data_IF_398363378552
#
_entry.id   IF_398363378552
#
_cell.length_a   1.000
_cell.length_b   1.000
_cell.length_c   1.000
_cell.angle_alpha   90.00
_cell.angle_beta   90.00
_cell.angle_gamma   90.00
#
_symmetry.space_group_name_H-M   'P 1'
#
loop_
_entity.id
_entity.type
_entity.pdbx_description
1 polymer ?
#
# COMPACT_ATOMS: atom_id res chain seq x y z
N UNK A 1 63.59 42.64 -9.14
CA UNK A 1 62.67 42.04 -7.97
C UNK A 1 61.68 41.66 -8.79
N UNK A 2 62.33 41.37 -10.43
CA UNK A 2 60.79 40.83 -11.01
C UNK A 2 61.31 39.47 -11.86
N UNK A 3 62.06 38.70 -11.55
CA UNK A 3 62.70 37.33 -12.90
C UNK A 3 62.00 36.13 -11.79
N UNK A 4 60.94 35.99 -11.50
CA UNK A 4 60.58 34.45 -11.00
C UNK A 4 59.46 34.09 -12.42
N UNK A 5 60.27 34.09 -13.62
CA UNK A 5 59.43 33.50 -14.86
C UNK A 5 59.11 31.74 -14.77
N UNK A 6 59.86 31.43 -13.83
CA UNK A 6 60.05 29.85 -13.53
C UNK A 6 58.59 29.52 -13.14
N UNK A 7 58.81 30.22 -11.56
CA UNK A 7 57.12 30.38 -10.55
C UNK A 7 56.24 30.94 -11.62
N UNK A 8 55.99 31.76 -12.24
CA UNK A 8 55.11 32.49 -13.09
C UNK A 8 54.78 30.68 -14.00
N UNK A 9 55.42 30.17 -14.80
CA UNK A 9 55.18 29.07 -15.88
C UNK A 9 54.65 27.88 -15.02
N UNK A 10 55.42 27.90 -13.89
CA UNK A 10 55.16 26.88 -12.92
C UNK A 10 53.46 27.00 -12.86
N UNK A 11 52.78 27.90 -12.38
CA UNK A 11 51.45 28.70 -12.09
C UNK A 11 50.63 28.25 -13.74
N UNK A 12 51.31 28.78 -14.94
CA UNK A 12 50.98 28.89 -15.68
C UNK A 12 50.11 27.70 -15.90
N UNK A 13 51.16 26.58 -15.99
CA UNK A 13 51.26 25.24 -16.27
C UNK A 13 50.33 24.46 -15.40
N UNK A 14 50.17 24.66 -14.33
CA UNK A 14 49.42 24.12 -13.39
C UNK A 14 47.77 24.47 -13.80
N UNK A 15 47.17 25.89 -14.02
CA UNK A 15 46.25 26.69 -14.18
C UNK A 15 45.59 26.00 -15.80
N UNK A 16 46.45 26.06 -16.75
CA UNK A 16 46.43 24.86 -17.95
C UNK A 16 46.30 23.72 -17.28
N UNK A 17 46.71 22.97 -17.16
CA UNK A 17 46.32 21.50 -16.25
C UNK A 17 45.15 21.15 -15.74
N UNK A 18 44.92 22.46 -14.84
CA UNK A 18 43.11 22.25 -14.28
C UNK A 18 42.08 22.10 -15.37
N UNK A 19 42.48 23.66 -16.04
CA UNK A 19 41.58 23.82 -17.28
C UNK A 19 41.30 22.74 -18.23
N UNK A 20 42.15 21.99 -18.92
CA UNK A 20 42.42 20.60 -19.45
C UNK A 20 41.20 19.10 -18.54
N UNK A 21 41.61 19.23 -17.47
CA UNK A 21 41.35 18.36 -16.43
C UNK A 21 39.21 18.79 -16.33
N UNK A 22 39.38 19.94 -16.11
CA UNK A 22 37.73 20.08 -16.49
C UNK A 22 37.31 20.12 -17.47
N UNK A 23 37.83 20.50 -18.61
CA UNK A 23 37.31 20.16 -20.03
C UNK A 23 36.91 18.86 -20.41
N UNK A 24 37.86 17.93 -19.94
CA UNK A 24 37.87 16.56 -19.97
C UNK A 24 36.57 16.20 -19.18
N UNK A 25 36.63 16.55 -18.25
CA UNK A 25 35.40 16.11 -17.34
C UNK A 25 34.06 16.27 -17.99
N UNK A 26 33.95 17.69 -18.32
CA UNK A 26 32.90 18.29 -19.02
C UNK A 26 32.50 17.63 -20.17
N UNK A 27 33.46 17.25 -20.92
CA UNK A 27 32.83 16.63 -22.31
C UNK A 27 32.93 15.03 -22.23
N UNK A 28 33.59 14.35 -20.95
CA UNK A 28 33.29 12.90 -20.47
C UNK A 28 31.64 12.66 -20.38
N UNK A 29 30.90 14.24 -19.60
CA UNK A 29 29.73 14.25 -18.67
C UNK A 29 29.20 14.30 -20.00
N UNK A 30 29.30 15.27 -20.88
CA UNK A 30 28.33 15.69 -22.53
C UNK A 30 28.63 14.51 -23.10
N UNK A 31 29.25 13.22 -23.47
CA UNK A 31 29.30 12.31 -24.30
C UNK A 31 28.74 11.30 -23.08
N UNK A 32 28.61 11.06 -21.73
CA UNK A 32 27.73 10.27 -21.34
C UNK A 32 26.34 10.46 -21.49
N UNK A 33 25.98 11.93 -20.91
CA UNK A 33 24.86 12.29 -21.32
C UNK A 33 23.73 12.61 -22.73
N UNK A 34 24.63 12.47 -23.80
CA UNK A 34 23.89 13.20 -25.06
C UNK A 34 24.09 11.98 -26.04
N UNK A 35 25.39 11.33 -25.95
CA UNK A 35 25.84 9.65 -26.90
C UNK A 35 24.80 8.66 -26.14
N UNK A 36 24.21 8.07 -27.28
CA UNK A 36 23.41 7.01 -26.63
C UNK A 36 24.34 5.70 -26.39
N UNK A 37 25.11 5.79 -25.52
CA UNK A 37 26.01 4.53 -25.15
C UNK A 37 24.91 3.59 -24.29
N UNK A 38 24.58 2.69 -24.44
CA UNK A 38 23.83 1.85 -23.77
C UNK A 38 22.39 2.43 -23.67
N UNK A 39 21.51 2.25 -25.10
CA UNK A 39 20.10 2.84 -24.45
C UNK A 39 19.21 1.72 -24.16
N UNK A 40 18.57 1.72 -23.33
CA UNK A 40 17.68 0.96 -22.29
C UNK A 40 16.62 0.44 -23.27
N UNK A 41 16.98 -0.60 -23.60
CA UNK A 41 16.27 -2.04 -24.62
C UNK A 41 15.45 -2.51 -23.84
N UNK A 42 15.56 -3.01 -22.73
CA UNK A 42 14.62 -3.91 -21.79
C UNK A 42 14.06 -3.33 -20.25
N UNK A 43 12.88 -3.51 -19.79
CA UNK A 43 12.36 -3.36 -19.16
C UNK A 43 11.59 -4.61 -18.40
N UNK A 44 12.49 -5.33 -17.51
CA UNK A 44 11.41 -6.59 -16.79
C UNK A 44 10.64 -6.38 -15.70
N UNK A 45 9.31 -6.67 -16.02
CA UNK A 45 8.51 -6.24 -14.54
C UNK A 45 8.40 -8.04 -14.06
N UNK A 46 8.58 -7.86 -12.82
CA UNK A 46 8.22 -9.12 -11.83
C UNK A 46 7.37 -8.88 -10.41
N UNK A 47 6.90 -9.81 -9.99
CA UNK A 47 5.82 -9.52 -9.31
C UNK A 47 6.92 -10.05 -7.79
N UNK A 48 6.65 -8.89 -6.69
CA UNK A 48 7.56 -9.25 -5.48
C UNK A 48 6.91 -9.74 -4.96
N UNK A 49 5.70 -10.06 -5.15
CA UNK A 49 4.69 -10.89 -3.47
C UNK A 49 4.60 -12.37 -4.01
N UNK A 50 5.28 -13.01 -5.22
CA UNK A 50 5.35 -13.82 -5.22
C UNK A 50 6.08 -14.94 -5.28
N UNK A 51 6.22 -16.21 -4.26
CA UNK A 51 6.76 -16.86 -4.31
C UNK A 51 6.37 -18.10 -5.35
N UNK A 52 5.65 -18.52 -6.07
CA UNK A 52 5.15 -19.16 -6.76
C UNK A 52 5.65 -19.18 -8.35
N UNK A 53 5.19 -20.07 -9.36
CA UNK A 53 5.44 -19.63 -10.78
C UNK A 53 4.08 -19.35 -11.11
N UNK A 54 3.20 -18.41 -10.86
CA UNK A 54 2.40 -17.33 -10.91
C UNK A 54 2.52 -16.22 -10.91
N UNK A 55 4.07 -15.48 -11.57
CA UNK A 55 4.36 -14.55 -11.53
C UNK A 55 3.41 -12.94 -12.03
N UNK A 56 2.29 -13.58 -12.36
CA UNK A 56 1.29 -12.59 -13.07
C UNK A 56 0.63 -11.21 -12.19
N UNK A 57 0.97 -9.89 -12.47
CA UNK A 57 -0.04 -8.98 -11.85
C UNK A 57 -1.46 -9.29 -12.11
N UNK A 58 -2.44 -9.47 -10.95
CA UNK A 58 -3.68 -9.63 -11.49
C UNK A 58 -4.67 -8.50 -11.54
N UNK A 59 -4.27 -7.30 -11.12
CA UNK A 59 -5.31 -5.68 -11.29
C UNK A 59 -4.29 -4.91 -11.78
N UNK A 60 -2.79 -4.87 -12.21
CA UNK A 60 -2.00 -3.63 -12.95
C UNK A 60 -2.10 -4.48 -14.77
N UNK A 61 -3.18 -3.86 -15.21
CA UNK A 61 -2.64 -4.02 -17.04
C UNK A 61 -1.36 -3.67 -17.54
N UNK A 62 -1.12 -4.07 -18.80
CA UNK A 62 -0.24 -3.77 -19.68
C UNK A 62 -0.10 -2.45 -20.05
N UNK A 63 -1.69 -1.68 -19.82
CA UNK A 63 -1.74 -0.52 -20.58
C UNK A 63 -0.83 0.19 -19.49
N UNK A 64 -1.11 0.08 -18.25
CA UNK A 64 -0.86 1.30 -17.01
C UNK A 64 0.88 0.77 -16.65
N UNK A 65 1.29 -0.31 -16.85
CA UNK A 65 2.48 -0.68 -17.33
C UNK A 65 3.69 0.02 -18.11
N UNK A 66 2.73 0.52 -19.64
CA UNK A 66 3.38 1.17 -20.92
C UNK A 66 3.39 2.42 -20.38
N UNK A 67 2.14 3.13 -19.80
CA UNK A 67 2.35 4.04 -19.24
C UNK A 67 3.20 4.64 -18.24
N UNK A 68 3.19 3.88 -16.97
CA UNK A 68 4.59 4.19 -15.99
C UNK A 68 5.39 4.26 -16.79
N UNK A 69 6.23 3.23 -17.65
CA UNK A 69 7.66 3.20 -18.38
C UNK A 69 7.65 3.95 -19.22
N UNK A 70 6.38 5.18 -20.10
CA UNK A 70 6.88 6.09 -20.75
C UNK A 70 7.08 7.16 -19.86
N UNK A 71 6.56 7.26 -19.28
CA UNK A 71 6.33 8.68 -18.38
C UNK A 71 8.04 8.69 -17.14
N UNK A 72 8.44 7.59 -16.52
CA UNK A 72 9.41 7.53 -15.17
C UNK A 72 10.74 6.63 -16.20
N UNK A 73 11.02 6.32 -17.66
CA UNK A 73 11.98 6.15 -18.25
C UNK A 73 12.28 7.12 -19.24
N UNK A 74 13.39 7.62 -18.48
CA UNK A 74 14.11 8.34 -19.82
C UNK A 74 15.42 9.24 -19.39
N UNK A 75 16.42 9.19 -20.80
CA UNK A 75 17.45 8.95 -20.64
C UNK A 75 18.00 7.59 -21.26
N UNK A 76 19.50 7.19 -20.72
CA UNK A 76 19.93 5.92 -20.49
C UNK A 76 20.57 5.21 -19.54
N UNK A 77 20.95 4.11 -20.29
CA UNK A 77 21.72 3.13 -18.82
C UNK A 77 22.11 3.73 -17.49
N UNK A 78 23.18 5.23 -18.12
CA UNK A 78 23.84 5.65 -16.45
C UNK A 78 22.89 7.02 -16.14
N UNK A 79 21.73 7.41 -17.32
CA UNK A 79 21.68 8.80 -16.76
C UNK A 79 20.22 8.41 -16.25
N UNK A 80 19.30 7.35 -15.85
CA UNK A 80 17.74 7.17 -16.06
C UNK A 80 17.57 8.03 -14.71
N UNK A 81 16.78 7.92 -14.03
CA UNK A 81 16.19 8.45 -12.42
C UNK A 81 15.25 7.18 -12.03
N UNK A 82 16.17 6.63 -11.18
CA UNK A 82 15.02 5.23 -10.79
C UNK A 82 14.42 5.71 -9.87
N UNK A 83 14.70 6.92 -9.35
CA UNK A 83 13.81 7.41 -8.43
C UNK A 83 12.08 7.73 -9.23
N UNK A 84 12.61 8.41 -10.36
CA UNK A 84 11.40 8.58 -11.17
C UNK A 84 10.95 7.62 -11.61
N UNK A 85 11.49 6.62 -12.24
CA UNK A 85 10.93 5.35 -12.45
C UNK A 85 10.15 4.87 -11.53
N UNK A 86 10.29 5.04 -10.11
CA UNK A 86 9.57 4.19 -9.53
C UNK A 86 8.32 4.93 -8.55
N UNK A 87 8.53 6.18 -8.23
CA UNK A 87 7.47 7.32 -8.54
C UNK A 87 6.63 6.89 -9.17
N UNK A 88 6.90 6.48 -10.66
CA UNK A 88 5.89 6.71 -12.03
C UNK A 88 5.10 5.31 -11.85
N UNK A 89 5.71 3.77 -11.37
CA UNK A 89 4.94 2.92 -10.87
C UNK A 89 4.17 3.08 -9.48
N UNK A 90 4.22 3.53 -9.01
CA UNK A 90 3.79 4.05 -7.64
C UNK A 90 2.41 4.52 -8.02
N UNK A 91 2.06 5.87 -8.53
CA UNK A 91 1.02 6.40 -9.07
C UNK A 91 0.58 5.37 -10.00
N UNK A 92 0.75 3.78 -10.15
CA UNK A 92 -0.36 2.81 -10.72
C UNK A 92 -1.40 2.72 -9.49
N UNK A 93 -2.66 2.97 -10.04
CA UNK A 93 -3.44 2.47 -8.20
C UNK A 93 -3.55 1.35 -7.92
N UNK A 94 -3.44 0.39 -8.45
CA UNK A 94 -3.31 -0.79 -7.84
C UNK A 94 -1.53 -1.20 -7.81
N UNK A 95 -0.64 -1.02 -7.48
CA UNK A 95 1.04 -0.54 -6.84
C UNK A 95 0.63 -0.08 -5.73
N UNK A 96 1.61 -0.68 -4.84
CA UNK A 96 1.57 -0.42 -3.39
C UNK A 96 2.65 -0.03 -3.30
N UNK A 97 3.94 -0.85 -3.63
CA UNK A 97 5.65 -0.30 -3.77
C UNK A 97 5.93 -0.91 -5.08
N UNK A 98 6.63 -0.15 -5.67
CA UNK A 98 7.63 -0.64 -6.72
C UNK A 98 9.12 -0.28 -6.50
N UNK A 99 9.85 -1.24 -6.59
CA UNK A 99 11.62 -1.18 -6.46
C UNK A 99 11.92 -1.18 -7.83
N UNK A 100 13.39 -0.51 -8.41
CA UNK A 100 13.40 -0.56 -9.51
C UNK A 100 15.18 -0.71 -9.09
N UNK A 101 15.74 -1.70 -10.58
CA UNK A 101 16.86 -1.03 -10.41
C UNK A 101 17.84 -2.01 -11.52
N UNK A 102 18.85 -1.09 -12.14
CA UNK A 102 19.37 -1.75 -13.17
C UNK A 102 20.01 -3.02 -13.37
N UNK A 103 19.72 -3.66 -14.59
CA UNK A 103 20.53 -4.83 -15.23
C UNK A 103 21.66 -4.34 -16.41
N UNK A 104 22.63 -4.96 -16.14
CA UNK A 104 23.30 -5.00 -17.16
C UNK A 104 23.43 -6.16 -18.20
N UNK A 105 23.36 -5.34 -19.44
CA UNK A 105 24.21 -3.92 -19.69
C UNK A 105 22.95 -3.06 -19.52
N UNK A 106 22.08 -2.82 -20.57
CA UNK A 106 21.09 -1.82 -21.12
C UNK A 106 19.55 -2.06 -20.68
N UNK A 107 19.38 -3.05 -19.33
CA UNK A 107 18.30 -3.39 -18.78
C UNK A 107 17.78 -2.36 -17.58
N UNK A 108 16.30 -2.59 -17.21
CA UNK A 108 16.15 -2.11 -16.03
C UNK A 108 15.23 -3.21 -15.47
N UNK A 109 14.84 -3.85 -14.19
CA UNK A 109 14.21 -4.55 -13.23
C UNK A 109 13.53 -3.65 -12.70
N UNK A 110 12.52 -3.81 -12.82
CA UNK A 110 10.81 -3.55 -11.53
C UNK A 110 10.39 -4.68 -10.90
N UNK A 111 10.37 -4.40 -9.54
CA UNK A 111 9.56 -5.72 -9.03
C UNK A 111 8.43 -4.72 -8.49
N UNK A 112 6.97 -5.35 -8.97
CA UNK A 112 6.39 -4.37 -8.30
C UNK A 112 5.39 -5.55 -6.92
N UNK A 113 4.77 -5.08 -6.32
CA UNK A 113 3.67 -5.36 -5.35
C UNK A 113 2.68 -4.86 -4.98
N UNK A 114 1.62 -5.59 -5.61
CA UNK A 114 0.15 -5.18 -5.83
C UNK A 114 -0.44 -4.85 -4.61
N UNK A 115 -1.18 -3.88 -4.63
CA UNK A 115 -2.42 -3.96 -3.74
C UNK A 115 -3.38 -5.28 -3.63
N UNK A 116 -3.28 -5.41 -2.04
CA UNK A 116 -3.98 -6.69 -1.20
C UNK A 116 -6.04 -6.06 -1.02
N UNK A 117 -6.26 -6.02 -1.35
CA UNK A 117 -7.91 -5.40 -0.86
C UNK A 117 -8.46 -6.13 0.22
N UNK A 118 -8.91 -5.67 1.52
CA UNK A 118 -9.24 -5.95 2.47
C UNK A 118 -11.06 -5.82 2.49
N UNK A 119 -11.45 -3.81 2.22
CA UNK A 119 -12.30 -3.28 2.73
C UNK A 119 -12.08 -2.40 1.73
N UNK A 120 -13.65 -1.64 1.97
CA UNK A 120 -14.41 -0.58 0.66
C UNK A 120 -13.97 0.58 2.34
N UNK A 121 -13.43 1.28 1.52
CA UNK A 121 -13.44 2.47 2.76
C UNK A 121 -14.59 3.55 2.28
N UNK A 122 -15.24 3.57 2.94
CA UNK A 122 -16.76 4.66 3.07
C UNK A 122 -17.10 4.22 1.65
N UNK A 123 -17.65 5.21 0.56
CA UNK A 123 -18.09 5.50 -0.76
C UNK A 123 -17.41 5.23 -1.64
N UNK A 124 -15.58 5.51 -1.51
CA UNK A 124 -15.03 5.98 -2.62
C UNK A 124 -13.04 5.41 -2.53
N UNK A 125 -12.96 4.90 -1.46
CA UNK A 125 -11.54 4.50 -1.28
C UNK A 125 -11.73 2.92 -1.27
N UNK A 126 -10.24 2.19 -1.13
CA UNK A 126 -10.38 0.85 -0.85
C UNK A 126 -8.87 1.01 0.66
N UNK A 127 -9.01 -0.52 0.99
CA UNK A 127 -8.27 -0.24 2.45
C UNK A 127 -7.24 -1.63 2.57
N UNK A 128 -6.08 -1.53 2.37
CA UNK A 128 -5.56 -2.81 1.80
C UNK A 128 -5.04 -3.95 3.21
N UNK A 129 -5.02 -4.70 2.89
CA UNK A 129 -4.28 -5.43 4.19
C UNK A 129 -3.27 -5.03 5.66
N UNK A 130 -2.26 -3.57 5.23
CA UNK A 130 -1.75 -3.25 5.97
C UNK A 130 -2.71 -1.85 6.66
N UNK A 131 -3.78 -1.43 6.08
CA UNK A 131 -4.70 -0.48 6.45
C UNK A 131 -4.45 0.65 6.24
N UNK A 132 -3.88 0.48 5.14
CA UNK A 132 -3.55 1.67 3.71
C UNK A 132 -4.46 1.85 3.09
N UNK A 133 -4.51 3.74 2.68
CA UNK A 133 -6.11 3.54 2.01
C UNK A 133 -5.53 3.96 0.41
N UNK A 134 -6.20 3.52 -0.48
CA UNK A 134 -6.15 3.36 -1.59
C UNK A 134 -7.08 3.50 -2.64
N UNK A 135 -6.77 4.91 -4.00
CA UNK A 135 -8.15 4.58 -5.16
C UNK A 135 -8.11 4.14 -5.91
N UNK A 136 -8.91 2.39 -5.96
CA UNK A 136 -8.90 2.00 -7.55
C UNK A 136 -10.22 1.40 -7.36
N UNK A 137 -10.75 1.24 -8.29
CA UNK A 137 -12.16 0.59 -8.68
C UNK A 137 -12.03 -1.10 -8.92
N UNK A 138 -12.87 -1.39 -7.65
CA UNK A 138 -13.17 -3.24 -7.78
C UNK A 138 -14.87 -3.68 -7.28
N UNK A 139 -14.89 -4.68 -8.33
CA UNK A 139 -16.10 -5.38 -8.16
C UNK A 139 -16.80 -6.36 -7.13
N UNK A 140 -15.71 -6.54 -5.86
CA UNK A 140 -15.49 -7.43 -5.43
C UNK A 140 -16.50 -6.88 -4.36
N UNK A 141 -16.99 -7.96 -3.83
CA UNK A 141 -18.25 -7.84 -2.64
C UNK A 141 -17.09 -8.03 -0.84
N UNK A 142 -17.07 -6.34 -0.57
CA UNK A 142 -16.13 -6.16 0.22
C UNK A 142 -16.76 -5.87 1.56
N UNK A 143 -16.25 -6.02 2.45
CA UNK A 143 -16.62 -5.36 4.16
C UNK A 143 -16.54 -4.23 3.50
N UNK A 144 -17.20 -2.85 4.69
CA UNK A 144 -17.13 -1.89 4.52
C UNK A 144 -16.78 -1.11 5.92
N UNK A 145 -15.78 -0.41 5.74
CA UNK A 145 -15.28 0.64 6.83
C UNK A 145 -15.38 2.01 7.05
N UNK A 146 -15.60 2.72 7.80
CA UNK A 146 -16.01 3.77 8.24
C UNK A 146 -15.46 4.33 9.22
N UNK A 147 -14.92 5.91 9.12
CA UNK A 147 -14.15 6.81 10.44
C UNK A 147 -13.71 7.69 9.89
N UNK A 148 -12.85 8.39 11.11
CA UNK A 148 -11.46 8.99 10.59
C UNK A 148 -10.89 8.80 9.41
N UNK A 149 -10.14 9.42 8.80
CA UNK A 149 -9.01 9.13 7.75
C UNK A 149 -7.56 8.08 8.35
N UNK A 150 -7.86 9.01 9.76
CA UNK A 150 -6.57 8.40 10.62
C UNK A 150 -6.59 7.02 10.74
N UNK A 151 -7.87 6.51 10.99
CA UNK A 151 -8.27 5.11 12.05
C UNK A 151 -7.95 4.12 10.82
N UNK A 152 -7.74 3.97 9.48
CA UNK A 152 -8.13 2.88 8.44
C UNK A 152 -7.01 1.60 9.11
N UNK A 153 -5.95 2.07 9.43
CA UNK A 153 -4.93 1.05 10.10
C UNK A 153 -5.61 0.49 11.72
N UNK A 154 -6.02 1.12 12.45
CA UNK A 154 -7.05 0.53 13.93
C UNK A 154 -8.19 -0.08 13.20
N UNK A 155 -9.14 0.13 12.36
CA UNK A 155 -10.00 -0.95 12.03
C UNK A 155 -9.58 -1.64 11.15
N UNK A 156 -8.45 -2.05 10.38
CA UNK A 156 -8.00 -3.27 9.47
C UNK A 156 -7.69 -4.16 10.86
N UNK A 157 -7.02 -3.67 11.95
CA UNK A 157 -6.60 -4.41 13.07
C UNK A 157 -7.51 -4.79 13.58
N UNK A 158 -8.90 -4.31 14.29
CA UNK A 158 -9.62 -4.87 14.93
C UNK A 158 -10.38 -5.76 14.18
N UNK A 159 -10.87 -5.37 13.36
CA UNK A 159 -11.43 -6.04 12.24
C UNK A 159 -10.82 -7.48 12.09
N UNK A 160 -9.71 -7.75 12.01
CA UNK A 160 -9.26 -9.68 12.53
C UNK A 160 -9.58 -10.12 13.47
N UNK A 161 -9.06 -9.11 14.49
CA UNK A 161 -9.65 -9.67 16.15
C UNK A 161 -11.06 -9.85 15.95
N UNK A 162 -12.19 -9.20 15.29
CA UNK A 162 -13.39 -9.07 15.80
C UNK A 162 -13.79 -10.21 14.68
N UNK A 163 -13.36 -10.33 13.47
CA UNK A 163 -13.90 -11.73 12.64
C UNK A 163 -13.38 -12.87 13.81
N UNK A 164 -11.87 -13.13 14.20
CA UNK A 164 -11.45 -14.17 14.61
C UNK A 164 -12.59 -14.36 16.21
N UNK A 165 -12.83 -13.79 17.06
CA UNK A 165 -13.97 -13.85 18.27
C UNK A 165 -15.39 -13.96 17.85
N UNK A 166 -15.53 -13.51 16.55
CA UNK A 166 -17.20 -14.13 15.71
C UNK A 166 -16.94 -15.82 15.36
N UNK A 167 -15.74 -16.29 14.88
CA UNK A 167 -15.65 -17.20 14.49
C UNK A 167 -16.64 -18.56 14.78
N UNK A 168 -16.60 -18.77 16.39
CA UNK A 168 -17.55 -20.04 17.13
C UNK A 168 -19.12 -19.82 16.38
N UNK A 169 -19.38 -18.35 16.34
CA UNK A 169 -20.82 -18.40 15.61
C UNK A 169 -20.97 -18.24 13.96
N UNK A 170 -19.83 -18.44 13.52
CA UNK A 170 -20.05 -18.67 12.31
C UNK A 170 -20.50 -17.26 11.64
N UNK A 171 -20.44 -16.41 11.76
CA UNK A 171 -20.40 -15.11 11.77
C UNK A 171 -19.65 -14.30 11.18
N UNK A 172 -19.62 -12.94 10.43
CA UNK A 172 -18.33 -12.60 9.76
C UNK A 172 -19.29 -11.00 9.69
N UNK A 173 -18.15 -9.93 9.85
CA UNK A 173 -18.48 -8.72 10.10
C UNK A 173 -18.11 -8.17 8.43
N UNK A 174 -19.60 -7.46 8.36
CA UNK A 174 -19.82 -6.83 6.98
C UNK A 174 -19.74 -5.42 6.93
N UNK A 175 -19.76 -4.82 8.08
CA UNK A 175 -19.08 -3.29 8.46
C UNK A 175 -18.98 -2.96 9.70
N UNK A 176 -17.63 -2.10 10.17
CA UNK A 176 -17.03 -1.51 11.08
C UNK A 176 -16.86 -0.36 11.29
N UNK A 177 -17.76 0.64 12.10
CA UNK A 177 -18.08 1.90 12.10
C UNK A 177 -17.03 2.25 13.11
N UNK A 178 -16.58 3.61 12.88
CA UNK A 178 -15.39 4.25 14.01
C UNK A 178 -16.23 5.84 13.94
N UNK A 179 -16.66 6.34 15.23
CA UNK A 179 -17.56 7.69 15.04
C UNK A 179 -16.43 8.68 15.61
N UNK A 180 -16.84 10.00 15.20
CA UNK A 180 -15.84 10.56 15.09
C UNK A 180 -15.21 10.71 17.01
N UNK A 181 -16.23 10.35 17.79
CA UNK A 181 -16.01 9.74 19.38
C UNK A 181 -15.06 8.67 19.63
N UNK A 182 -14.67 8.34 18.76
CA UNK A 182 -13.87 6.76 19.05
C UNK A 182 -15.15 5.73 19.71
N UNK A 183 -15.96 5.64 19.21
CA UNK A 183 -17.44 4.77 19.61
C UNK A 183 -17.01 4.00 18.32
N UNK A 184 -17.26 2.64 18.62
CA UNK A 184 -17.11 1.40 17.96
C UNK A 184 -18.68 0.77 17.46
N UNK A 185 -18.80 0.50 16.23
CA UNK A 185 -20.17 -0.46 15.81
C UNK A 185 -19.80 -1.50 15.09
N UNK A 186 -20.52 -2.75 14.74
CA UNK A 186 -20.04 -3.27 13.71
C UNK A 186 -21.64 -3.88 13.61
N UNK A 187 -21.38 -4.30 12.07
CA UNK A 187 -22.42 -4.82 11.27
C UNK A 187 -22.30 -6.68 10.96
N UNK A 188 -22.78 -7.23 11.35
CA UNK A 188 -22.57 -8.89 10.59
C UNK A 188 -23.16 -8.82 9.60
N UNK A 189 -23.07 -9.99 8.92
CA UNK A 189 -23.18 -10.58 7.23
C UNK A 189 -25.08 -10.91 7.86
N UNK A 190 -25.25 -11.45 8.93
CA UNK A 190 -26.53 -11.52 9.14
C UNK A 190 -27.48 -10.51 9.60
N UNK A 191 -26.96 -9.40 9.30
CA UNK A 191 -27.91 -7.98 9.37
C UNK A 191 -27.86 -7.68 10.69
N UNK A 192 -27.30 -8.36 12.13
CA UNK A 192 -27.67 -7.73 12.83
C UNK A 192 -26.63 -6.58 13.33
N UNK A 193 -26.91 -5.46 13.85
CA UNK A 193 -25.52 -3.83 14.21
C UNK A 193 -25.80 -4.23 16.32
N UNK A 194 -23.80 -4.35 16.19
CA UNK A 194 -23.64 -4.58 17.43
C UNK A 194 -22.93 -3.09 17.76
N UNK A 195 -23.73 -2.47 19.06
CA UNK A 195 -23.18 -1.29 19.91
C UNK A 195 -22.14 -1.96 20.86
N UNK A 196 -20.52 -1.48 20.58
CA UNK A 196 -19.85 -1.68 21.30
C UNK A 196 -19.21 -0.58 22.05
N UNK A 197 -19.29 0.75 21.64
CA UNK A 197 -18.95 1.69 22.31
C UNK A 197 -17.53 1.88 22.15
N UNK A 198 -17.00 2.58 23.88
CA UNK A 198 -15.61 2.99 23.40
C UNK A 198 -14.49 2.27 24.14
N UNK A 199 -14.77 1.83 25.01
CA UNK A 199 -13.93 0.73 25.92
C UNK A 199 -14.42 -0.71 26.03
N UNK A 200 -12.96 -1.17 26.06
CA UNK A 200 -12.97 -2.86 26.74
C UNK A 200 -14.07 -3.40 25.29
N UNK A 201 -13.73 -2.87 23.79
CA UNK A 201 -14.65 -3.46 23.34
C UNK A 201 -14.73 -4.89 22.58
N UNK A 202 -12.99 -5.71 23.08
CA UNK A 202 -13.23 -7.02 22.77
C UNK A 202 -13.60 -7.82 23.87
N UNK A 203 -13.56 -7.36 24.68
CA UNK A 203 -14.27 -8.11 26.45
C UNK A 203 -16.17 -8.15 26.16
N UNK A 204 -16.62 -6.97 25.49
CA UNK A 204 -17.98 -6.75 25.53
C UNK A 204 -18.16 -7.93 24.67
N UNK A 205 -17.24 -8.08 23.17
CA UNK A 205 -17.74 -8.71 21.79
C UNK A 205 -17.69 -9.82 22.25
N UNK A 206 -16.81 -10.38 23.46
CA UNK A 206 -16.89 -11.97 23.98
C UNK A 206 -17.55 -12.28 24.43
N UNK A 207 -17.83 -11.30 25.22
CA UNK A 207 -19.16 -11.61 26.01
C UNK A 207 -20.59 -11.98 25.43
N UNK A 208 -20.54 -11.36 24.32
CA UNK A 208 -21.58 -11.64 23.22
C UNK A 208 -21.75 -13.07 22.61
N UNK A 209 -20.24 -13.13 22.03
CA UNK A 209 -19.92 -14.38 21.68
C UNK A 209 -20.48 -15.90 22.91
N UNK A 210 -19.98 -15.34 24.15
CA UNK A 210 -20.29 -16.50 25.07
C UNK A 210 -21.68 -16.87 25.16
N UNK A 211 -22.15 -15.79 25.18
CA UNK A 211 -24.00 -15.47 25.47
C UNK A 211 -25.04 -16.12 24.14
N UNK A 212 -24.14 -15.63 23.12
CA UNK A 212 -25.17 -16.76 21.77
C UNK A 212 -25.01 -18.13 21.48
N UNK A 213 -23.45 -18.38 22.18
CA UNK A 213 -22.91 -19.57 21.93
C UNK A 213 -24.11 -20.52 22.75
N UNK A 214 -23.89 -20.46 24.06
CA UNK A 214 -24.81 -20.90 25.08
C UNK A 214 -26.39 -21.07 24.51
N UNK A 215 -26.85 -19.87 24.12
CA UNK A 215 -27.91 -19.49 23.27
C UNK A 215 -28.72 -20.26 22.53
N UNK A 216 -27.54 -21.08 21.17
CA UNK A 216 -27.71 -21.67 20.26
C UNK A 216 -27.62 -23.18 20.78
N UNK A 217 -27.11 -23.48 21.75
CA UNK A 217 -27.47 -25.19 22.37
C UNK A 217 -28.00 -25.74 23.31
N UNK A 218 -29.15 -24.36 23.64
CA UNK A 218 -30.34 -24.57 24.05
C UNK A 218 -31.51 -24.50 23.45
N UNK A 219 -31.59 -23.96 22.07
CA UNK A 219 -32.93 -23.88 21.74
C UNK A 219 -32.54 -23.51 20.01
N UNK A 220 -32.90 -24.49 19.12
CA UNK A 220 -33.55 -24.39 17.84
C UNK A 220 -34.33 -23.43 17.01
N UNK A 221 -35.15 -23.36 17.81
CA UNK A 221 -36.02 -21.78 18.00
C UNK A 221 -35.70 -20.51 17.73
N UNK A 222 -34.31 -20.07 17.89
CA UNK A 222 -33.73 -18.48 18.31
C UNK A 222 -33.01 -18.67 16.89
N UNK A 223 -32.95 -19.93 16.39
CA UNK A 223 -31.69 -19.78 15.04
C UNK A 223 -32.65 -19.29 14.15
N UNK A 224 -33.88 -18.66 13.88
CA UNK A 224 -34.74 -17.82 12.99
C UNK A 224 -34.54 -16.43 13.21
N UNK A 225 -34.49 -16.40 14.56
CA UNK A 225 -34.69 -14.29 14.84
C UNK A 225 -33.89 -13.90 14.72
N UNK A 226 -33.82 -12.94 13.64
CA UNK A 226 -32.28 -12.27 13.14
C UNK A 226 -32.66 -11.02 14.45
N UNK A 227 -31.51 -11.13 15.47
CA UNK A 227 -31.45 -10.01 16.75
C UNK A 227 -31.31 -8.49 15.48
N UNK A 228 -32.12 -7.68 15.47
CA UNK A 228 -31.46 -6.34 14.36
C UNK A 228 -30.99 -5.60 15.53
N UNK A 229 -30.79 -5.70 16.58
CA UNK A 229 -29.65 -4.62 17.56
C UNK A 229 -29.38 -4.84 18.67
N UNK A 230 -27.99 -5.33 18.91
CA UNK A 230 -27.51 -5.34 20.09
C UNK A 230 -26.57 -4.71 20.86
N UNK A 231 -27.41 -3.80 22.03
CA UNK A 231 -26.49 -2.77 22.52
C UNK A 231 -25.68 -3.57 23.90
N UNK A 232 -23.91 -3.35 23.59
CA UNK A 232 -23.80 -3.99 24.13
C UNK A 232 -22.70 -3.09 25.10
N UNK A 233 -23.12 -2.15 25.75
CA UNK A 233 -22.71 -1.04 26.09
C UNK A 233 -22.26 -1.35 27.87
N UNK A 234 -23.47 -1.69 28.14
CA UNK A 234 -23.91 -2.23 29.82
C UNK A 234 -22.55 -2.95 29.79
N UNK A 235 -22.36 -2.38 31.63
CA UNK A 235 -21.20 -3.32 32.20
C UNK A 235 -21.77 -4.76 32.52
N UNK A 236 -23.16 -5.56 32.59
CA UNK A 236 -23.07 -6.65 33.34
C UNK A 236 -24.04 -7.19 32.01
N UNK A 237 -24.18 -7.06 31.17
CA UNK A 237 -25.57 -7.52 29.67
C UNK A 237 -25.12 -6.65 28.66
N UNK A 238 -26.10 -6.94 28.38
CA UNK A 238 -26.56 -6.41 26.81
C UNK A 238 -27.82 -6.36 26.81
N UNK A 239 -28.58 -5.42 26.38
CA UNK A 239 -30.04 -4.99 25.70
C UNK A 239 -29.80 -5.41 23.73
N UNK A 240 -31.41 -5.99 23.87
CA UNK A 240 -31.96 -6.62 21.91
C UNK A 240 -32.95 -5.30 21.79
N UNK A 241 -33.00 -5.65 20.73
CA UNK A 241 -33.92 -4.62 19.93
C UNK A 241 -34.95 -5.26 18.61
#
# INVERSE_FOLDING_TARGET
MWDNHQTLNSLANLLYGAVALMALYFAGRWVVSYVPLLPLTEVTIMNAGSSDSDDRLKHVTREQIGGAVRSGVQGNFFTVDLEAVQDAFEKVPWVRFASVRRIWPNGLEVSLEEQVVLARWSESGLVNMQGELFEAGSEEILPVFEGPEDSSAEITRLYAVYNALLQPLEQKVARVELSPRRAWRIQLESGTVLELGREQVETRLERYVRAMDRTMDRTTALRGQLLAHVDLRYPSGFAVR
#
